data_IF_290903616622
#
_entry.id   IF_290903616622
#
_cell.length_a   1.000
_cell.length_b   1.000
_cell.length_c   1.000
_cell.angle_alpha   90.00
_cell.angle_beta   90.00
_cell.angle_gamma   90.00
#
_symmetry.space_group_name_H-M   'P 1'
#
loop_
_entity.id
_entity.type
_entity.pdbx_description
1 polymer ?
#
# COMPACT_ATOMS: atom_id res chain seq x y z
N UNK A 1 -12.39 10.28 -16.69
CA UNK A 1 -11.24 10.76 -15.99
C UNK A 1 -10.16 10.86 -16.97
N UNK A 2 -9.06 11.18 -16.89
CA UNK A 2 -7.53 11.17 -17.77
C UNK A 2 -7.13 10.23 -17.24
N UNK A 3 -6.23 9.10 -17.69
CA UNK A 3 -5.47 8.06 -17.62
C UNK A 3 -4.75 7.72 -16.27
N UNK A 4 -3.99 8.83 -16.14
CA UNK A 4 -2.93 9.20 -15.44
C UNK A 4 -3.34 9.12 -13.87
N UNK A 5 -4.67 10.28 -14.06
CA UNK A 5 -5.62 9.99 -12.67
C UNK A 5 -6.08 9.02 -12.01
N UNK A 6 -6.79 7.92 -13.13
CA UNK A 6 -7.38 6.94 -13.06
C UNK A 6 -5.37 5.99 -11.83
N UNK A 7 -5.39 6.31 -12.58
CA UNK A 7 -3.45 5.36 -12.10
C UNK A 7 -3.20 6.11 -10.69
N UNK A 8 -3.18 6.88 -10.66
CA UNK A 8 -2.89 7.65 -9.08
C UNK A 8 -3.80 7.84 -8.07
N UNK A 9 -5.56 7.62 -8.88
CA UNK A 9 -5.99 7.74 -7.61
C UNK A 9 -6.89 5.54 -7.10
N UNK A 10 -6.07 4.82 -8.10
CA UNK A 10 -6.10 3.90 -7.70
C UNK A 10 -4.30 3.45 -6.81
N UNK A 11 -3.47 4.25 -6.74
CA UNK A 11 -1.96 4.09 -6.01
C UNK A 11 -2.75 4.82 -4.56
N UNK A 12 -3.23 5.91 -4.48
CA UNK A 12 -4.03 6.25 -3.31
C UNK A 12 -4.75 5.44 -2.68
N UNK A 13 -5.81 4.99 -2.94
CA UNK A 13 -6.85 4.10 -2.80
C UNK A 13 -6.28 2.88 -2.21
N UNK A 14 -4.98 2.09 -2.89
CA UNK A 14 -4.24 1.12 -2.38
C UNK A 14 -3.32 1.46 -1.18
N UNK A 15 -2.60 2.27 -1.11
CA UNK A 15 -1.89 2.54 -0.04
C UNK A 15 -2.92 3.03 1.30
N UNK A 16 -4.03 4.02 0.75
CA UNK A 16 -4.76 3.84 2.36
C UNK A 16 -5.10 2.69 2.73
N UNK A 17 -5.56 1.51 2.06
CA UNK A 17 -5.92 0.25 2.15
C UNK A 17 -4.56 -0.21 2.83
N UNK A 18 -3.53 -0.60 2.76
CA UNK A 18 -2.35 -1.01 3.00
C UNK A 18 -2.03 -0.07 4.50
N UNK A 19 -2.11 1.38 4.51
CA UNK A 19 -2.54 1.81 5.62
C UNK A 19 -3.23 1.77 6.59
N UNK A 20 -4.20 1.58 6.43
CA UNK A 20 -5.36 1.19 7.21
C UNK A 20 -5.44 -0.05 8.04
N UNK A 21 -5.11 -1.60 7.23
CA UNK A 21 -4.92 -2.55 7.48
C UNK A 21 -3.32 -2.75 8.43
N UNK A 22 -2.69 -2.20 7.82
CA UNK A 22 -1.01 -2.09 8.48
C UNK A 22 -0.73 -1.18 9.65
N UNK A 23 -0.97 -0.10 9.35
CA UNK A 23 -1.03 0.69 10.65
C UNK A 23 -1.91 0.25 12.09
N UNK A 24 -3.41 -0.53 11.42
CA UNK A 24 -4.53 -0.62 12.24
C UNK A 24 -4.41 -1.65 12.99
N UNK A 25 -3.80 -2.74 12.58
CA UNK A 25 -2.97 -4.06 13.08
C UNK A 25 -2.33 -3.85 14.19
N UNK A 26 -1.02 -2.92 14.27
CA UNK A 26 0.06 -2.31 15.08
C UNK A 26 -0.82 -1.30 15.76
N UNK A 27 -1.94 -0.70 15.69
CA UNK A 27 -2.81 0.07 16.53
C UNK A 27 -3.24 -1.23 17.87
N UNK A 28 -3.93 -1.91 16.87
CA UNK A 28 -4.81 -3.24 17.94
C UNK A 28 -3.82 -3.80 18.61
N UNK A 29 -2.26 -4.15 18.26
CA UNK A 29 -1.93 -4.80 19.03
C UNK A 29 -1.02 -3.80 19.91
N UNK A 30 -0.85 -2.96 20.15
CA UNK A 30 -0.01 -1.96 20.79
C UNK A 30 -1.04 -1.28 21.92
N UNK A 31 -2.51 -0.66 21.67
CA UNK A 31 -2.80 0.20 22.05
C UNK A 31 -3.70 -0.70 23.60
N UNK A 32 -2.98 0.04 24.38
CA UNK A 32 -3.91 -0.73 25.76
C UNK A 32 -5.36 -0.23 25.99
N UNK A 33 -6.24 -1.80 26.29
CA UNK A 33 -7.39 -1.90 26.18
C UNK A 33 -8.26 -2.27 24.86
N UNK A 34 -7.30 -2.03 23.94
CA UNK A 34 -7.77 -2.57 22.56
C UNK A 34 -7.77 -4.26 22.43
N UNK A 35 -8.90 -5.08 22.16
CA UNK A 35 -9.04 -6.31 21.54
C UNK A 35 -8.03 -7.20 21.14
N UNK A 36 -7.46 -6.53 20.33
CA UNK A 36 -6.04 -7.36 20.31
C UNK A 36 -4.51 -7.02 21.12
N UNK A 37 -4.78 -6.16 21.84
CA UNK A 37 -3.52 -5.79 22.91
C UNK A 37 -2.85 -7.07 23.15
N UNK A 38 -1.31 -7.27 23.05
CA UNK A 38 -0.51 -8.32 23.26
C UNK A 38 -0.73 -9.66 22.24
N UNK A 39 -1.25 -9.70 20.91
CA UNK A 39 -1.62 -10.19 20.21
C UNK A 39 -0.28 -10.65 19.32
N UNK A 40 0.74 -9.75 19.53
CA UNK A 40 1.82 -10.41 19.14
C UNK A 40 2.41 -10.41 17.62
N UNK A 41 3.95 -11.14 17.46
CA UNK A 41 4.14 -10.73 15.95
C UNK A 41 3.51 -10.78 14.95
N UNK A 42 3.09 -12.59 14.66
CA UNK A 42 1.97 -13.42 13.93
C UNK A 42 1.28 -12.34 13.30
N UNK A 43 0.59 -12.03 14.21
CA UNK A 43 -0.48 -11.16 13.88
C UNK A 43 -0.62 -10.01 13.00
N UNK A 44 0.51 -9.15 13.44
CA UNK A 44 0.97 -8.19 12.96
C UNK A 44 1.30 -8.35 11.58
N UNK A 45 2.43 -9.49 11.73
CA UNK A 45 2.97 -10.15 10.07
C UNK A 45 2.08 -10.33 9.18
N UNK A 46 1.03 -11.02 9.45
CA UNK A 46 -0.30 -11.98 8.73
C UNK A 46 -0.76 -10.67 8.14
N UNK A 47 -1.61 -9.72 9.40
CA UNK A 47 -1.91 -8.77 8.82
C UNK A 47 -1.27 -7.58 7.66
N UNK A 48 -0.01 -7.44 7.94
CA UNK A 48 0.46 -6.62 6.80
C UNK A 48 0.37 -6.94 5.56
N UNK A 49 0.73 -8.63 5.40
CA UNK A 49 0.95 -9.82 4.59
C UNK A 49 -0.25 -9.14 3.62
N UNK A 50 -1.90 -9.26 4.85
CA UNK A 50 -3.13 -9.56 4.00
C UNK A 50 -3.16 -7.98 3.44
N UNK A 51 -2.69 -6.89 4.31
CA UNK A 51 -2.91 -5.53 3.81
C UNK A 51 -2.26 -5.35 2.61
N UNK A 52 -0.73 -5.85 2.08
CA UNK A 52 -0.38 -5.39 0.47
C UNK A 52 -0.96 -6.33 -0.42
N UNK A 53 -1.85 -7.73 -0.05
CA UNK A 53 -2.75 -8.60 -0.89
C UNK A 53 -3.92 -7.58 -1.29
N UNK A 54 -4.75 -7.26 -0.33
CA UNK A 54 -5.60 -6.17 -0.66
C UNK A 54 -5.78 -5.05 -1.53
N UNK A 55 -4.74 -4.16 -1.13
CA UNK A 55 -4.01 -3.01 -2.10
C UNK A 55 -3.91 -3.13 -3.22
N UNK A 56 -2.86 -4.77 -3.45
CA UNK A 56 -2.56 -5.12 -4.92
C UNK A 56 -3.98 -5.56 -5.54
N UNK A 57 -4.87 -6.23 -5.15
CA UNK A 57 -6.07 -6.88 -5.78
C UNK A 57 -7.18 -5.70 -6.29
N UNK A 58 -7.00 -4.41 -5.29
CA UNK A 58 -7.89 -3.11 -5.76
C UNK A 58 -7.33 -2.30 -6.53
N UNK A 59 -5.63 -1.87 -6.64
CA UNK A 59 -5.19 -1.30 -7.61
C UNK A 59 -4.20 -1.75 -8.35
N UNK A 60 -3.62 -3.13 -8.57
CA UNK A 60 -2.96 -3.75 -9.68
C UNK A 60 -3.97 -3.42 -10.69
N UNK A 61 -5.23 -4.15 -11.50
CA UNK A 61 -5.87 -3.83 -12.69
C UNK A 61 -5.74 -2.23 -13.22
N UNK A 62 -5.71 -1.27 -12.73
CA UNK A 62 -5.40 -0.25 -12.43
C UNK A 62 -3.97 0.60 -13.12
N UNK A 63 -3.57 0.37 -11.72
CA UNK A 63 -2.26 1.17 -11.39
C UNK A 63 -0.57 0.61 -12.18
N UNK A 64 -0.69 -0.83 -11.77
CA UNK A 64 0.36 -1.61 -11.39
C UNK A 64 0.72 -1.78 -9.86
N UNK A 65 -0.24 -1.04 -9.16
CA UNK A 65 0.10 -1.42 -7.54
C UNK A 65 1.36 -1.07 -7.01
N UNK A 66 1.88 -0.22 -7.14
CA UNK A 66 3.34 0.15 -6.76
C UNK A 66 2.83 0.12 -4.91
N UNK A 67 2.07 0.70 -4.77
CA UNK A 67 1.59 1.16 -3.49
C UNK A 67 3.22 1.70 -2.58
N UNK A 68 4.04 2.01 -2.78
CA UNK A 68 5.42 2.69 -2.43
C UNK A 68 5.98 3.15 -3.39
N UNK A 69 6.52 4.44 -2.21
CA UNK A 69 7.89 4.88 -3.49
C UNK A 69 8.72 4.14 -3.72
N UNK A 70 9.38 3.51 -3.13
CA UNK A 70 10.79 2.24 -3.32
C UNK A 70 10.52 1.52 -4.22
N UNK A 71 9.02 1.28 -4.61
CA UNK A 71 8.78 0.04 -5.70
C UNK A 71 8.63 1.28 -6.84
N UNK A 72 8.13 2.30 -7.15
CA UNK A 72 8.05 3.11 -7.69
C UNK A 72 9.35 3.21 -8.28
N UNK A 73 10.04 3.97 -7.63
CA UNK A 73 11.81 4.35 -8.03
C UNK A 73 12.40 3.12 -8.31
N UNK A 74 12.30 1.86 -7.87
CA UNK A 74 12.84 0.47 -8.11
C UNK A 74 12.87 0.32 -9.65
N UNK A 75 11.32 0.28 -10.05
CA UNK A 75 10.58 0.00 -11.53
C UNK A 75 11.13 1.02 -12.67
N UNK A 76 11.10 2.42 -11.85
CA UNK A 76 11.77 3.35 -12.95
C UNK A 76 12.72 3.61 -13.21
N UNK A 77 14.03 2.70 -11.81
CA UNK A 77 15.70 2.44 -12.20
C UNK A 77 15.77 1.59 -13.29
N UNK A 78 14.90 0.76 -12.92
CA UNK A 78 15.02 -0.82 -13.57
C UNK A 78 14.52 -0.41 -15.41
N UNK A 79 13.93 0.91 -15.58
CA UNK A 79 13.57 1.13 -17.15
C UNK A 79 11.81 0.47 -17.01
N UNK A 80 11.42 -0.19 -16.27
CA UNK A 80 10.44 -1.15 -16.60
C UNK A 80 9.23 0.12 -16.02
N UNK A 81 8.93 0.85 -15.49
CA UNK A 81 8.15 2.03 -15.23
C UNK A 81 8.80 3.70 -16.18
N UNK A 82 7.94 4.34 -16.19
CA UNK A 82 8.07 6.10 -17.36
C UNK A 82 8.92 7.29 -15.84
N UNK A 83 9.48 7.62 -15.81
CA UNK A 83 10.25 8.49 -14.64
C UNK A 83 8.89 9.68 -15.06
N UNK A 84 8.20 10.43 -16.19
CA UNK A 84 7.12 10.91 -15.78
C UNK A 84 6.10 10.86 -14.84
N UNK A 85 5.90 9.46 -14.59
CA UNK A 85 4.79 8.48 -13.39
C UNK A 85 5.33 8.90 -12.02
N UNK A 86 6.48 9.08 -11.82
CA UNK A 86 7.48 8.95 -10.77
C UNK A 86 6.64 9.61 -9.51
N UNK A 87 6.69 10.84 -9.68
CA UNK A 87 6.16 11.77 -8.88
C UNK A 87 4.62 11.75 -8.85
N UNK A 88 3.84 11.69 -9.67
CA UNK A 88 2.77 11.33 -9.36
C UNK A 88 2.22 10.35 -8.62
N UNK A 89 3.08 9.48 -8.70
CA UNK A 89 2.50 7.75 -7.86
C UNK A 89 2.88 7.89 -6.39
N UNK A 90 3.89 9.15 -5.66
CA UNK A 90 4.53 9.16 -4.79
C UNK A 90 3.65 9.86 -3.93
N UNK A 91 3.23 11.47 -4.68
CA UNK A 91 2.14 12.28 -4.14
C UNK A 91 0.57 11.69 -4.02
#
# INVERSE_FOLDING_TARGET
>A
MNEMMVKCLFEFIGTAILVLFGDGVVASNVLKKSKGENGGWVVVTLAWGLAVMLGVFISGPYSGAHLNPAVTLGLAAAGTFSWSLVVPYIV
#
